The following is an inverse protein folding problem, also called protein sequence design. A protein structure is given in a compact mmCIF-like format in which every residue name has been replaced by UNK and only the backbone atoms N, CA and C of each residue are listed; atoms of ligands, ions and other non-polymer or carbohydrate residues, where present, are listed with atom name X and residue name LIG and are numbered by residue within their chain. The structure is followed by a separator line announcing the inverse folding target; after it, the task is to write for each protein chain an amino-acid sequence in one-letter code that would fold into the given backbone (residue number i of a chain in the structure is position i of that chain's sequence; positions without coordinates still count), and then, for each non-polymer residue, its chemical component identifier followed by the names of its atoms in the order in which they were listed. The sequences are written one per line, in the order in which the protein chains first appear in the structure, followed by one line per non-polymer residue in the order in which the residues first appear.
data_IF_145322717654
#
_entry.id   IF_145322717654
#
_cell.length_a   1.000
_cell.length_b   1.000
_cell.length_c   1.000
_cell.angle_alpha   90.00
_cell.angle_beta   90.00
_cell.angle_gamma   90.00
#
_symmetry.space_group_name_H-M   'P 1'
#
loop_
_entity.id
_entity.type
_entity.pdbx_description
1 polymer ?
#
# COMPACT_ATOMS: atom_id res chain seq x y z
N UNK A 1 -21.45 49.36 19.09
CA UNK A 1 -22.30 47.66 18.43
C UNK A 1 -22.35 47.14 17.65
N UNK A 2 -21.37 46.33 17.67
CA UNK A 2 -21.08 45.76 15.93
C UNK A 2 -22.06 44.62 15.90
N UNK A 3 -22.61 44.67 14.78
CA UNK A 3 -23.64 43.42 14.62
C UNK A 3 -22.80 42.43 13.41
N UNK A 4 -22.23 40.86 13.49
CA UNK A 4 -21.56 40.38 12.76
C UNK A 4 -22.59 39.29 12.12
N UNK A 5 -22.05 39.31 10.97
CA UNK A 5 -23.01 38.57 9.75
C UNK A 5 -22.53 36.76 10.31
N UNK A 6 -23.47 36.42 10.52
CA UNK A 6 -23.80 34.97 10.52
C UNK A 6 -24.11 34.31 8.94
N UNK A 7 -23.45 34.35 8.15
CA UNK A 7 -23.98 33.39 6.78
C UNK A 7 -23.07 32.36 6.55
N UNK A 8 -23.60 31.47 7.77
CA UNK A 8 -23.30 30.02 7.69
C UNK A 8 -23.48 29.68 6.10
N UNK A 9 -22.68 28.78 5.42
CA UNK A 9 -23.16 28.36 4.24
C UNK A 9 -23.76 27.35 3.85
N UNK A 10 -24.66 26.87 4.29
CA UNK A 10 -25.80 25.62 4.05
C UNK A 10 -25.44 25.31 2.77
N UNK A 11 -24.75 24.82 2.36
CA UNK A 11 -24.21 23.62 1.24
C UNK A 11 -24.15 22.03 2.03
N UNK A 12 -25.61 21.78 1.24
CA UNK A 12 -26.41 20.67 1.03
C UNK A 12 -27.38 19.78 2.10
N UNK A 13 -28.32 20.01 1.07
CA UNK A 13 -28.93 18.66 1.47
C UNK A 13 -29.77 18.44 -0.10
N UNK A 14 -29.35 17.87 -1.08
CA UNK A 14 -30.50 17.25 -2.14
C UNK A 14 -29.38 16.15 -3.15
N UNK A 15 -28.64 14.74 -2.57
CA UNK A 15 -28.40 13.48 -3.45
C UNK A 15 -28.65 12.65 -2.37
N UNK A 16 -30.01 12.57 -1.86
CA UNK A 16 -30.90 11.26 -2.01
C UNK A 16 -31.41 10.85 -3.48
N UNK A 17 -30.31 10.40 -3.95
CA UNK A 17 -31.01 9.67 -5.59
C UNK A 17 -30.38 8.25 -4.86
N UNK A 18 -31.78 7.22 -4.84
CA UNK A 18 -32.46 5.91 -5.45
C UNK A 18 -31.06 4.99 -4.69
N UNK A 19 -31.15 3.89 -4.04
CA UNK A 19 -31.00 2.68 -3.84
C UNK A 19 -30.87 1.76 -4.84
N UNK A 20 -29.82 1.77 -5.04
CA UNK A 20 -29.77 1.12 -6.07
C UNK A 20 -28.86 -0.16 -5.61
N UNK A 21 -29.03 -1.59 -5.32
CA UNK A 21 -28.28 -2.58 -4.90
C UNK A 21 -26.64 -2.59 -4.97
N UNK A 22 -26.12 -2.53 -3.71
CA UNK A 22 -24.39 -2.10 -3.73
C UNK A 22 -23.66 -3.55 -5.05
N UNK A 23 -24.55 -4.37 -5.29
CA UNK A 23 -24.34 -5.32 -6.71
C UNK A 23 -24.18 -4.83 -7.88
N UNK A 24 -24.65 -3.66 -8.24
CA UNK A 24 -24.78 -3.42 -9.49
C UNK A 24 -23.71 -1.74 -9.95
N UNK A 25 -23.19 -1.85 -8.96
CA UNK A 25 -22.29 -0.52 -8.42
C UNK A 25 -21.09 -1.16 -9.17
N UNK A 26 -20.52 -2.45 -8.77
CA UNK A 26 -19.37 -3.89 -9.08
C UNK A 26 -19.28 -3.59 -10.85
N UNK A 27 -19.87 -3.78 -11.63
CA UNK A 27 -19.96 -4.22 -12.63
C UNK A 27 -19.35 -3.08 -13.90
N UNK A 28 -18.96 -1.72 -13.28
CA UNK A 28 -19.21 -0.49 -13.73
C UNK A 28 -18.29 0.33 -13.37
N UNK A 29 -17.03 0.06 -12.52
CA UNK A 29 -15.84 0.71 -11.87
C UNK A 29 -14.69 -0.06 -11.78
N UNK A 30 -14.37 -0.24 -13.05
CA UNK A 30 -12.80 -0.14 -13.87
C UNK A 30 -11.70 0.72 -12.94
N UNK A 31 -12.30 0.88 -11.71
CA UNK A 31 -11.99 2.22 -10.79
C UNK A 31 -10.58 2.17 -9.45
N UNK A 32 -9.65 2.29 -9.51
CA UNK A 32 -8.55 1.84 -8.86
C UNK A 32 -9.15 2.93 -7.11
N UNK A 33 -8.77 2.76 -6.48
CA UNK A 33 -8.94 3.73 -5.20
C UNK A 33 -7.48 3.45 -4.27
N UNK A 34 -6.79 4.78 -3.94
CA UNK A 34 -6.29 4.99 -3.23
C UNK A 34 -5.82 6.29 -2.43
N UNK A 35 -5.75 5.90 -1.00
CA UNK A 35 -5.65 7.13 -0.15
C UNK A 35 -4.31 7.66 -0.07
N UNK A 36 -3.80 9.81 -0.46
CA UNK A 36 -3.18 10.14 -0.40
C UNK A 36 -3.47 10.94 0.98
N UNK A 37 -1.75 11.06 1.84
CA UNK A 37 -1.99 11.86 2.94
C UNK A 37 -0.35 12.11 3.24
N UNK A 38 -0.10 14.08 3.37
CA UNK A 38 0.76 14.03 3.53
C UNK A 38 1.41 14.96 4.80
N UNK A 39 2.17 15.41 6.00
CA UNK A 39 2.94 15.98 6.86
C UNK A 39 2.76 17.46 6.05
N UNK A 40 2.30 18.52 6.87
CA UNK A 40 2.35 20.05 6.61
C UNK A 40 3.05 20.45 8.11
N UNK A 41 4.73 21.15 7.62
CA UNK A 41 4.92 22.03 8.58
C UNK A 41 4.85 22.94 8.20
N UNK A 42 4.89 23.81 9.74
CA UNK A 42 5.23 25.36 9.61
C UNK A 42 6.40 25.86 10.69
N UNK A 43 6.93 26.61 10.00
CA UNK A 43 8.46 27.15 10.98
C UNK A 43 8.16 28.29 10.85
N UNK A 44 8.26 29.48 11.09
CA UNK A 44 7.62 30.81 11.36
C UNK A 44 7.13 31.18 9.99
N UNK A 45 7.58 31.97 8.91
CA UNK A 45 6.87 31.61 7.63
C UNK A 45 7.11 31.13 6.59
N UNK A 46 7.46 30.21 6.74
CA UNK A 46 7.71 28.81 5.39
C UNK A 46 6.90 27.72 5.90
N UNK A 47 6.41 27.07 4.82
CA UNK A 47 5.83 26.36 4.73
C UNK A 47 6.91 25.13 4.38
N UNK A 48 6.88 23.62 5.24
CA UNK A 48 7.65 23.02 4.26
C UNK A 48 6.39 21.44 4.28
N UNK A 49 6.57 20.62 3.24
CA UNK A 49 5.75 19.73 3.20
C UNK A 49 6.58 18.22 3.32
N UNK A 50 6.14 17.29 4.35
CA UNK A 50 6.53 16.28 4.41
C UNK A 50 6.70 15.03 3.32
N UNK A 51 7.39 14.17 3.46
CA UNK A 51 7.10 12.91 2.13
C UNK A 51 5.52 12.18 2.25
N UNK A 52 5.31 12.46 0.99
CA UNK A 52 3.75 11.73 0.89
C UNK A 52 3.42 10.25 1.55
N UNK A 53 2.67 9.99 1.78
CA UNK A 53 2.30 8.42 2.29
C UNK A 53 0.91 8.48 1.53
N UNK A 54 1.23 6.73 0.45
CA UNK A 54 0.35 6.00 0.14
C UNK A 54 -0.24 4.94 0.56
N UNK A 55 -1.45 5.07 0.77
CA UNK A 55 -2.10 3.59 0.96
C UNK A 55 -3.04 3.24 -0.42
N UNK A 56 -2.92 2.03 -1.25
CA UNK A 56 -3.60 1.36 -2.33
C UNK A 56 -4.84 0.15 -2.11
N UNK A 57 -6.13 0.06 -2.11
CA UNK A 57 -6.93 -0.94 -2.12
C UNK A 57 -7.20 -1.54 -3.34
N UNK A 58 -7.52 -3.17 -2.99
CA UNK A 58 -7.71 -4.18 -3.67
C UNK A 58 -8.60 -5.38 -3.36
N UNK A 59 -9.25 -5.62 -3.91
CA UNK A 59 -10.51 -6.51 -3.05
C UNK A 59 -10.14 -7.49 -2.28
N UNK A 60 -8.46 -7.89 -1.96
CA UNK A 60 -8.24 -9.27 -1.32
C UNK A 60 -7.26 -8.35 -0.25
N UNK A 61 -6.22 -7.11 -0.46
CA UNK A 61 -5.48 -6.42 0.35
C UNK A 61 -5.34 -5.31 0.18
N UNK A 62 -4.94 -4.22 1.19
CA UNK A 62 -4.19 -2.97 1.17
C UNK A 62 -2.36 -2.71 1.12
N UNK A 63 -2.11 -2.32 0.56
CA UNK A 63 -0.43 -1.69 0.40
C UNK A 63 -0.61 -0.08 0.79
N UNK A 64 0.32 -0.36 1.96
CA UNK A 64 0.89 1.27 2.34
C UNK A 64 2.48 1.16 2.25
N UNK A 65 2.84 2.47 1.10
CA UNK A 65 3.83 2.97 0.93
C UNK A 65 4.42 4.37 1.54
N UNK A 66 5.66 4.40 1.72
CA UNK A 66 5.90 5.44 2.75
C UNK A 66 7.28 5.26 3.00
N UNK A 67 8.07 6.92 3.13
CA UNK A 67 9.37 6.92 3.51
C UNK A 67 9.77 7.18 4.74
N UNK A 68 10.85 6.55 5.03
CA UNK A 68 11.39 6.63 6.67
C UNK A 68 12.79 6.85 6.46
N UNK A 69 13.47 7.38 7.14
CA UNK A 69 14.65 7.47 7.54
C UNK A 69 15.13 6.15 8.80
N UNK A 70 16.11 5.21 7.88
CA UNK A 70 15.82 4.15 8.64
C UNK A 70 17.25 5.05 10.29
N UNK A 71 17.11 4.65 10.80
CA UNK A 71 17.91 4.91 11.99
C UNK A 71 19.01 4.37 12.81
N UNK A 72 18.97 2.98 12.10
CA UNK A 72 20.20 2.23 11.86
C UNK A 72 21.72 2.53 11.25
N UNK A 73 20.79 2.90 9.78
CA UNK A 73 22.03 2.82 8.44
C UNK A 73 21.84 4.80 8.27
N UNK A 74 21.00 5.47 9.07
CA UNK A 74 21.25 6.74 8.88
C UNK A 74 20.91 7.26 7.27
N UNK A 75 20.08 6.29 6.06
CA UNK A 75 19.64 7.06 5.17
C UNK A 75 18.38 6.62 5.35
N UNK A 76 17.58 7.18 3.68
CA UNK A 76 16.22 7.17 3.50
C UNK A 76 15.82 5.42 3.04
N UNK A 77 14.56 5.14 3.68
CA UNK A 77 13.91 3.93 2.98
C UNK A 77 12.84 3.86 2.58
N UNK A 78 12.17 3.17 1.80
CA UNK A 78 10.54 2.37 1.66
C UNK A 78 10.18 1.86 2.18
N UNK A 79 9.31 1.75 3.20
CA UNK A 79 8.68 1.01 4.02
C UNK A 79 7.31 0.48 3.16
N UNK A 80 7.29 -0.66 2.81
CA UNK A 80 5.96 -1.40 2.72
C UNK A 80 5.22 -2.03 3.50
N UNK A 81 4.28 -2.05 3.30
CA UNK A 81 3.31 -2.74 4.43
C UNK A 81 1.98 -3.06 3.93
N UNK A 82 1.59 -4.69 4.18
CA UNK A 82 0.54 -5.18 3.63
C UNK A 82 -0.59 -5.45 4.30
N UNK A 83 -1.72 -5.87 4.32
CA UNK A 83 -2.77 -6.09 5.41
C UNK A 83 -3.76 -6.89 4.37
N UNK A 84 -4.52 -8.54 4.17
CA UNK A 84 -5.34 -8.52 3.80
C UNK A 84 -6.63 -8.36 4.67
N UNK A 85 -7.45 -8.66 3.53
CA UNK A 85 -8.81 -8.25 3.87
C UNK A 85 -9.48 -9.18 4.45
N UNK A 86 -10.93 -8.58 5.77
CA UNK A 86 -11.29 -10.01 6.78
C UNK A 86 -12.19 -10.03 5.63
N UNK A 87 -12.10 -10.94 4.91
CA UNK A 87 -13.09 -11.76 4.41
C UNK A 87 -13.67 -11.04 2.85
N UNK A 88 -14.20 -11.69 2.16
CA UNK A 88 -14.94 -11.58 0.98
C UNK A 88 -15.77 -9.91 0.54
N UNK A 89 -16.86 -9.86 1.37
CA UNK A 89 -17.35 -8.61 1.65
C UNK A 89 -17.29 -7.07 2.45
N UNK A 90 -16.23 -7.55 3.43
CA UNK A 90 -16.01 -6.66 4.46
C UNK A 90 -15.39 -5.42 3.80
N UNK A 91 -15.53 -4.40 4.77
CA UNK A 91 -14.61 -2.96 3.89
C UNK A 91 -13.35 -2.86 5.26
N UNK A 92 -13.23 -4.10 5.89
CA UNK A 92 -12.50 -3.84 7.03
C UNK A 92 -10.95 -5.21 6.53
N UNK A 93 -9.71 -4.55 6.97
CA UNK A 93 -8.13 -5.28 6.85
C UNK A 93 -8.06 -5.56 8.32
N UNK A 94 -7.75 -7.22 8.39
CA UNK A 94 -7.04 -7.81 9.19
C UNK A 94 -6.14 -7.14 9.56
N UNK A 95 -5.78 -6.23 10.55
CA UNK A 95 -4.87 -6.08 11.31
C UNK A 95 -3.62 -6.91 11.62
N UNK A 96 -4.33 -7.83 11.71
CA UNK A 96 -3.03 -9.38 12.36
C UNK A 96 -2.54 -9.75 10.92
N UNK A 97 -2.94 -10.16 9.75
CA UNK A 97 -2.12 -9.78 8.87
C UNK A 97 -1.40 -9.15 8.25
N UNK A 98 -0.99 -8.05 9.20
CA UNK A 98 0.12 -6.93 8.92
C UNK A 98 1.67 -7.93 8.38
N UNK A 99 2.08 -7.35 7.13
CA UNK A 99 3.61 -8.23 6.74
C UNK A 99 3.57 -6.69 6.40
N UNK A 100 4.97 -6.29 6.88
CA UNK A 100 6.18 -5.03 6.25
C UNK A 100 7.49 -5.78 5.87
N UNK A 101 7.96 -4.58 4.81
CA UNK A 101 9.62 -5.03 4.01
C UNK A 101 10.09 -3.54 4.16
N UNK A 102 10.90 -3.60 4.57
CA UNK A 102 11.84 -1.85 4.29
C UNK A 102 12.84 -2.33 3.13
N UNK A 103 12.73 -1.39 1.82
CA UNK A 103 13.11 -2.04 1.18
C UNK A 103 14.26 -0.05 1.19
N UNK A 104 15.78 -0.65 0.35
CA UNK A 104 16.60 0.25 0.33
C UNK A 104 16.25 1.30 -0.89
N UNK A 105 16.62 2.63 -0.93
CA UNK A 105 16.42 2.96 -2.19
C UNK A 105 16.39 2.27 -3.69
N UNK A 106 17.91 1.87 -3.34
CA UNK A 106 18.45 1.24 -4.69
C UNK A 106 17.61 0.12 -5.66
N UNK A 107 16.84 -0.68 -4.26
CA UNK A 107 15.83 -1.70 -4.47
C UNK A 107 13.95 -0.74 -4.90
N UNK A 108 14.26 0.32 -4.35
CA UNK A 108 12.96 0.85 -4.51
C UNK A 108 12.98 1.24 -6.58
N UNK A 109 14.32 1.48 -7.10
CA UNK A 109 14.49 1.74 -8.40
C UNK A 109 14.25 0.38 -9.29
N UNK A 110 14.52 -0.50 -8.53
CA UNK A 110 14.15 -1.75 -9.51
C UNK A 110 12.87 -2.43 -9.41
N UNK A 111 12.32 -1.63 -8.49
CA UNK A 111 10.70 -1.87 -8.09
C UNK A 111 10.05 -1.50 -9.16
N UNK A 112 10.16 -0.05 -9.43
CA UNK A 112 9.97 1.22 -10.64
C UNK A 112 9.90 -0.07 -12.30
N UNK A 113 11.42 -0.11 -12.40
CA UNK A 113 11.77 -1.05 -13.29
C UNK A 113 11.07 -2.27 -13.96
N UNK A 114 11.07 -2.97 -12.66
CA UNK A 114 9.68 -4.16 -12.65
C UNK A 114 8.11 -3.58 -13.28
N UNK A 115 8.06 -2.88 -12.24
CA UNK A 115 6.52 -2.68 -12.90
C UNK A 115 6.81 -1.91 -13.63
N UNK A 116 7.73 -1.50 -14.61
CA UNK A 116 7.45 -0.22 -16.04
C UNK A 116 7.35 -1.39 -17.27
N UNK A 117 7.76 -2.60 -16.69
CA UNK A 117 8.18 -3.25 -18.14
C UNK A 117 7.48 -4.58 -17.80
N UNK A 118 6.27 -5.16 -18.91
CA UNK A 118 5.78 -6.21 -19.10
C UNK A 118 7.12 -7.86 -19.14
N UNK A 119 6.54 -8.16 -17.72
CA UNK A 119 7.94 -9.53 -17.73
C UNK A 119 7.40 -10.88 -17.10
N UNK A 120 7.15 -11.42 -17.48
CA UNK A 120 7.02 -12.88 -17.31
C UNK A 120 7.69 -13.67 -15.63
N UNK A 121 9.13 -13.40 -15.74
CA UNK A 121 9.36 -13.75 -14.79
C UNK A 121 9.42 -12.38 -13.54
N UNK A 122 9.33 -13.56 -12.31
CA UNK A 122 8.63 -12.71 -11.22
C UNK A 122 10.18 -12.30 -10.68
N UNK A 123 10.44 -10.95 -10.36
CA UNK A 123 11.66 -10.57 -9.56
C UNK A 123 11.13 -10.31 -8.04
N UNK A 124 12.67 -10.96 -7.12
CA UNK A 124 12.89 -10.48 -5.98
C UNK A 124 13.89 -9.04 -5.50
N UNK A 125 13.18 -8.69 -4.76
CA UNK A 125 13.68 -7.49 -4.20
C UNK A 125 13.80 -7.67 -2.42
N UNK A 126 15.07 -7.31 -2.48
CA UNK A 126 15.72 -7.55 -1.18
C UNK A 126 15.67 -6.23 0.50
N UNK A 127 14.73 -6.95 0.82
CA UNK A 127 14.84 -5.44 2.22
C UNK A 127 15.72 -5.48 3.20
N UNK A 128 16.12 -4.61 3.75
CA UNK A 128 17.04 -3.88 5.11
C UNK A 128 16.62 -4.88 6.12
N UNK A 129 15.41 -5.13 6.95
CA UNK A 129 14.87 -5.89 7.48
C UNK A 129 14.65 -7.31 7.39
N UNK A 130 15.60 -7.79 6.46
CA UNK A 130 15.50 -9.70 5.93
C UNK A 130 14.57 -9.86 5.46
N UNK A 131 13.20 -8.94 5.38
CA UNK A 131 11.71 -9.02 4.71
C UNK A 131 12.62 -9.03 3.01
N UNK A 132 11.61 -9.60 2.03
CA UNK A 132 11.64 -10.02 0.75
C UNK A 132 10.43 -9.15 0.04
N UNK A 133 10.29 -8.45 -0.87
CA UNK A 133 9.53 -8.42 -2.11
C UNK A 133 9.31 -9.15 -3.03
N UNK A 134 8.62 -9.93 -3.20
CA UNK A 134 8.57 -10.39 -5.13
C UNK A 134 7.44 -9.85 -5.96
N UNK A 135 7.89 -9.04 -7.22
CA UNK A 135 6.85 -8.71 -7.76
C UNK A 135 6.76 -9.44 -9.34
N UNK A 136 5.79 -9.39 -10.00
CA UNK A 136 5.65 -9.78 -11.07
C UNK A 136 4.85 -8.94 -11.50
N UNK A 137 4.79 -8.82 -13.22
CA UNK A 137 4.04 -7.96 -14.07
C UNK A 137 3.66 -9.10 -15.40
N UNK A 138 2.29 -9.43 -15.67
CA UNK A 138 1.91 -10.20 -16.63
C UNK A 138 0.54 -9.53 -17.57
N UNK A 139 0.50 -9.47 -18.86
CA UNK A 139 -0.46 -8.80 -19.29
C UNK A 139 -1.14 -7.49 -18.86
N UNK A 140 -0.35 -6.94 -17.97
CA UNK A 140 -1.64 -5.87 -17.50
C UNK A 140 -2.14 -6.00 -16.37
N UNK A 141 -1.40 -7.14 -15.39
CA UNK A 141 -1.62 -7.09 -14.30
C UNK A 141 -0.27 -7.31 -13.35
N UNK A 142 -0.44 -6.73 -12.43
CA UNK A 142 0.67 -6.67 -11.17
C UNK A 142 0.28 -7.40 -9.52
N UNK A 143 1.13 -8.03 -9.67
CA UNK A 143 1.56 -8.84 -7.97
C UNK A 143 2.96 -8.05 -6.97
N UNK A 144 2.52 -7.71 -5.95
CA UNK A 144 3.51 -7.33 -5.24
C UNK A 144 3.23 -8.38 -4.08
N UNK A 145 4.06 -9.68 -4.03
CA UNK A 145 3.56 -10.30 -3.00
C UNK A 145 5.25 -9.82 -1.63
N UNK A 146 4.44 -9.37 -0.32
CA UNK A 146 5.27 -8.88 0.73
C UNK A 146 5.53 -10.35 1.66
N UNK A 147 7.06 -10.62 1.36
CA UNK A 147 7.41 -12.44 2.64
C UNK A 147 8.00 -11.58 3.74
N UNK A 148 7.48 -11.59 4.81
CA UNK A 148 8.08 -11.59 5.94
C UNK A 148 9.11 -11.91 6.45
N UNK A 149 10.14 -11.13 6.80
CA UNK A 149 11.56 -11.49 7.29
C UNK A 149 11.68 -12.65 8.10
N UNK A 150 12.06 -13.89 7.54
CA UNK A 150 12.66 -15.44 8.04
C UNK A 150 14.15 -15.05 8.45
N UNK A 151 13.71 -14.56 10.13
CA UNK A 151 15.02 -14.50 10.84
C UNK A 151 15.28 -15.98 10.81
N UNK A 152 16.68 -16.01 10.43
CA UNK A 152 18.01 -17.70 10.42
C UNK A 152 17.66 -17.88 12.15
N UNK A 153 16.70 -18.93 12.01
CA UNK A 153 16.98 -19.15 13.97
C UNK A 153 15.89 -19.29 14.91
N UNK A 154 15.34 -19.04 14.55
CA UNK A 154 13.55 -18.63 15.20
C UNK A 154 12.19 -19.63 15.14
N UNK A 155 12.78 -20.48 14.45
CA UNK A 155 11.71 -22.19 13.86
C UNK A 155 12.71 -23.22 13.95
N UNK A 156 13.65 -23.77 14.41
CA UNK A 156 13.72 -24.91 14.57
C UNK A 156 12.80 -25.64 15.70
N UNK A 157 11.78 -25.88 15.45
CA UNK A 157 10.85 -26.95 16.34
C UNK A 157 10.76 -27.57 14.72
N UNK A 158 11.70 -28.74 15.34
CA UNK A 158 11.44 -30.45 13.80
C UNK A 158 9.93 -30.74 14.99
N UNK A 159 9.42 -30.78 13.86
CA UNK A 159 8.34 -31.68 14.35
C UNK A 159 7.84 -32.21 12.84
N UNK A 160 6.98 -33.37 12.62
CA UNK A 160 7.19 -34.43 11.66
C UNK A 160 5.63 -33.88 11.35
N UNK A 161 5.29 -34.31 9.95
CA UNK A 161 4.15 -34.27 9.39
C UNK A 161 2.84 -33.91 10.36
N UNK A 162 2.05 -32.87 9.52
CA UNK A 162 0.51 -32.54 10.13
C UNK A 162 -0.03 -32.04 11.05
N UNK A 163 0.08 -30.62 10.67
CA UNK A 163 -0.58 -29.49 11.84
C UNK A 163 -1.02 -28.32 10.83
N UNK A 164 -2.42 -28.44 10.33
CA UNK A 164 -3.02 -27.80 10.14
C UNK A 164 -3.30 -26.32 10.92
N UNK A 165 -2.57 -25.06 10.89
CA UNK A 165 -2.50 -23.83 11.61
C UNK A 165 -1.14 -23.11 11.50
N UNK A 166 -1.83 -21.80 11.04
CA UNK A 166 -0.77 -20.52 10.92
C UNK A 166 0.77 -21.01 9.89
N UNK A 167 -0.18 -20.76 8.60
CA UNK A 167 0.45 -20.49 6.90
C UNK A 167 1.18 -18.70 7.69
N UNK A 168 3.05 -18.94 7.36
CA UNK A 168 3.64 -17.89 7.39
C UNK A 168 2.53 -16.90 6.78
N UNK A 169 2.65 -16.20 7.34
CA UNK A 169 1.85 -14.70 6.84
C UNK A 169 2.55 -13.93 5.89
N UNK A 170 2.05 -14.41 4.42
CA UNK A 170 2.64 -13.53 3.59
C UNK A 170 1.56 -12.67 2.93
N UNK A 171 1.75 -11.59 2.32
CA UNK A 171 0.54 -10.47 1.45
C UNK A 171 0.75 -10.12 0.31
N UNK A 172 -0.34 -10.43 -0.57
CA UNK A 172 -0.01 -10.86 -2.21
C UNK A 172 -1.15 -8.98 -2.13
N UNK A 173 -0.57 -8.03 -2.93
CA UNK A 173 -1.55 -7.21 -3.49
C UNK A 173 -1.21 -7.77 -4.96
N UNK A 174 -2.67 -7.36 -5.36
CA UNK A 174 -2.99 -8.10 -6.95
C UNK A 174 -3.97 -7.04 -7.10
N UNK A 175 -3.56 -6.49 -8.64
CA UNK A 175 -3.82 -5.19 -9.30
C UNK A 175 -3.96 -5.41 -10.92
N UNK A 176 -5.02 -4.85 -11.66
CA UNK A 176 -4.97 -4.64 -12.95
C UNK A 176 -4.06 -3.27 -13.25
N UNK A 177 -4.25 -3.17 -14.61
CA UNK A 177 -3.33 -1.80 -15.00
C UNK A 177 -3.68 -0.39 -14.27
N UNK A 178 -4.94 -0.31 -14.01
CA UNK A 178 -5.13 0.96 -13.36
C UNK A 178 -4.33 1.19 -11.68
N UNK A 179 -4.38 -0.20 -11.32
CA UNK A 179 -3.38 -0.36 -9.82
C UNK A 179 -1.55 -0.27 -10.18
N UNK A 180 -1.57 -0.64 -11.52
CA UNK A 180 0.05 -0.30 -11.73
C UNK A 180 -0.14 1.37 -11.91
N UNK A 181 -0.67 1.37 -12.86
CA UNK A 181 -0.45 3.01 -13.04
C UNK A 181 -0.37 3.85 -12.01
N UNK A 182 -0.83 3.87 -10.67
CA UNK A 182 -1.24 4.18 -9.42
C UNK A 182 0.12 4.13 -8.49
N UNK A 183 0.53 2.55 -8.86
CA UNK A 183 1.85 1.86 -7.95
C UNK A 183 2.85 2.88 -8.62
N UNK A 184 2.93 3.02 -9.58
CA UNK A 184 4.21 3.35 -11.00
C UNK A 184 4.22 4.87 -10.54
N UNK A 185 3.18 5.72 -10.41
CA UNK A 185 2.52 7.17 -10.04
C UNK A 185 3.71 7.50 -8.32
N UNK A 186 3.07 6.48 -7.78
CA UNK A 186 3.41 6.94 -6.37
C UNK A 186 5.16 6.41 -6.02
N UNK A 187 5.38 5.47 -6.88
CA UNK A 187 6.50 4.90 -6.42
C UNK A 187 7.81 6.17 -7.39
N UNK A 188 7.38 7.00 -8.25
CA UNK A 188 8.60 7.85 -8.92
C UNK A 188 8.21 9.17 -8.21
N UNK A 189 7.05 9.47 -7.30
CA UNK A 189 6.87 10.45 -7.04
C UNK A 189 7.91 10.25 -5.40
N UNK A 190 7.53 9.10 -4.98
CA UNK A 190 8.37 8.57 -3.34
C UNK A 190 9.72 8.53 -3.29
N UNK A 191 10.43 8.26 -4.60
CA UNK A 191 11.38 7.80 -4.77
C UNK A 191 12.37 9.55 -5.09
N UNK A 192 11.63 10.77 -6.12
CA UNK A 192 12.55 11.65 -6.22
C UNK A 192 12.10 12.60 -5.00
N UNK A 193 11.20 12.73 -3.98
CA UNK A 193 11.33 12.98 -2.49
C UNK A 193 12.59 13.10 -1.97
#
# INVERSE_FOLDING_TARGET
MFRSHARCLQWLPALRRNALSNAQRRHFSDRSEAAYSRRIYCSGESVEFGPPTYTFFTDHACLTMKLRNDENLGYKVMLLTGMTREGVENKVFDKKSRVSSVLPMEEVTKLVDALSKDSAAPTTLHGVDGGNLVVSRSNGAVSLKLCPSLIPGLNLSHAPAAAVGSSKMQVNFVGGSNENTLLLHALKELRDY
#
